data_IF_916299157386
#
_entry.id   IF_916299157386
#
_cell.length_a   1.000
_cell.length_b   1.000
_cell.length_c   1.000
_cell.angle_alpha   90.00
_cell.angle_beta   90.00
_cell.angle_gamma   90.00
#
_symmetry.space_group_name_H-M   'P 1'
#
loop_
_entity.id
_entity.type
_entity.pdbx_description
1 polymer ?
#
# COMPACT_ATOMS: atom_id res chain seq x y z
N UNK A 1 -14.34 9.62 18.26
CA UNK A 1 -12.86 10.20 18.81
C UNK A 1 -11.58 9.20 17.91
N UNK A 2 -10.74 10.59 18.17
CA UNK A 2 -9.62 10.01 16.86
C UNK A 2 -8.77 9.42 18.34
N UNK A 3 -7.91 8.12 18.29
CA UNK A 3 -6.80 8.42 19.45
C UNK A 3 -5.87 8.88 19.21
N UNK A 4 -5.13 8.45 20.45
CA UNK A 4 -3.82 9.89 20.10
C UNK A 4 -3.18 8.79 19.46
N UNK A 5 -2.03 9.25 18.68
CA UNK A 5 -0.97 8.93 17.44
C UNK A 5 0.10 8.33 18.54
N UNK A 6 -0.01 6.78 17.82
CA UNK A 6 1.52 6.04 18.99
C UNK A 6 2.42 6.47 18.21
N UNK A 7 3.83 6.23 19.61
CA UNK A 7 4.78 6.26 18.96
C UNK A 7 5.27 4.76 18.48
N UNK A 8 6.53 5.10 17.82
CA UNK A 8 7.72 3.82 17.57
C UNK A 8 7.74 3.13 18.54
N UNK A 9 8.12 1.90 18.04
CA UNK A 9 8.77 0.52 19.19
C UNK A 9 9.68 0.28 18.43
N UNK A 10 10.59 0.00 17.67
CA UNK A 10 11.31 -0.46 16.45
C UNK A 10 10.94 -1.62 15.80
N UNK A 11 9.32 -1.89 15.53
CA UNK A 11 9.13 -2.87 14.62
C UNK A 11 9.61 -3.11 14.05
N UNK A 12 10.43 -2.32 12.79
CA UNK A 12 11.14 -2.20 11.64
C UNK A 12 12.47 -2.00 11.70
N UNK A 13 13.06 -1.99 13.25
CA UNK A 13 14.48 -1.70 13.34
C UNK A 13 15.71 -2.18 12.41
N UNK A 14 16.58 -1.85 11.22
CA UNK A 14 17.24 -2.23 10.81
C UNK A 14 16.73 -2.59 9.01
N UNK A 15 15.82 -2.87 8.79
CA UNK A 15 14.51 -3.37 8.29
C UNK A 15 15.03 -2.16 6.82
N UNK A 16 14.72 -2.42 5.04
CA UNK A 16 14.65 -1.67 4.39
C UNK A 16 13.20 -1.60 3.45
N UNK A 17 12.05 -0.99 3.60
CA UNK A 17 10.83 -0.88 2.93
C UNK A 17 10.77 -0.14 1.89
N UNK A 18 10.06 -0.27 1.28
CA UNK A 18 9.56 0.13 -0.10
C UNK A 18 8.31 0.25 -0.51
N UNK A 19 7.76 1.57 -0.51
CA UNK A 19 6.53 1.72 -0.52
C UNK A 19 6.33 2.76 -1.78
N UNK A 20 5.28 2.12 -2.48
CA UNK A 20 4.87 2.46 -3.93
C UNK A 20 3.78 4.26 -3.70
N UNK A 21 3.41 4.50 -4.80
CA UNK A 21 2.89 5.89 -4.29
C UNK A 21 2.37 6.85 -2.95
N UNK A 22 3.75 7.06 -2.53
CA UNK A 22 4.07 7.52 -1.27
C UNK A 22 4.14 9.05 -1.20
N UNK A 23 4.36 9.82 -2.03
CA UNK A 23 4.41 11.22 -2.39
C UNK A 23 3.27 11.62 -1.68
N UNK A 24 1.92 11.27 -1.74
CA UNK A 24 0.53 12.04 -0.90
C UNK A 24 0.53 12.37 0.42
N UNK A 25 -0.44 12.46 0.56
CA UNK A 25 -0.75 12.44 1.88
C UNK A 25 -1.92 11.41 2.59
N UNK A 26 -1.76 10.28 1.84
CA UNK A 26 -2.57 9.61 2.27
C UNK A 26 -1.58 7.98 3.03
N UNK A 27 -2.71 6.76 2.93
CA UNK A 27 -1.78 5.70 3.37
C UNK A 27 -0.42 5.72 3.22
N UNK A 28 -0.31 5.77 1.25
CA UNK A 28 1.00 5.42 1.61
C UNK A 28 2.62 6.22 2.06
N UNK A 29 1.93 7.22 2.16
CA UNK A 29 3.11 8.51 3.03
C UNK A 29 3.02 8.15 4.40
N UNK A 30 1.72 7.65 5.04
CA UNK A 30 1.38 7.52 6.68
C UNK A 30 2.63 6.25 6.52
N UNK A 31 2.07 5.08 5.60
CA UNK A 31 3.19 3.83 6.01
C UNK A 31 4.94 4.19 6.15
N UNK A 32 5.02 5.18 4.90
CA UNK A 32 6.45 5.69 5.04
C UNK A 32 7.17 5.93 6.23
N UNK A 33 6.17 7.36 6.41
CA UNK A 33 6.14 7.79 8.08
C UNK A 33 6.42 6.62 8.84
N UNK A 34 5.39 5.82 9.55
CA UNK A 34 5.32 4.64 10.52
C UNK A 34 6.63 4.07 10.23
N UNK A 35 7.26 3.75 8.71
CA UNK A 35 7.93 2.44 8.97
C UNK A 35 9.09 3.27 9.62
N UNK A 36 9.86 4.69 9.01
CA UNK A 36 10.48 5.36 10.17
C UNK A 36 10.65 5.38 11.53
N UNK A 37 9.71 6.12 11.70
CA UNK A 37 9.62 5.80 13.19
C UNK A 37 9.25 4.89 14.01
N UNK A 38 9.50 3.56 13.27
CA UNK A 38 9.69 2.08 13.70
C UNK A 38 11.02 1.53 13.21
N UNK A 39 12.16 2.49 13.30
CA UNK A 39 13.38 2.29 12.89
C UNK A 39 13.85 1.68 11.36
N UNK A 40 13.20 1.85 10.52
CA UNK A 40 13.32 1.72 8.85
C UNK A 40 14.23 2.17 8.09
N UNK A 41 14.68 2.13 6.93
CA UNK A 41 15.57 2.65 5.77
C UNK A 41 14.36 2.90 5.10
N UNK A 42 13.64 3.57 4.30
CA UNK A 42 12.68 3.73 3.22
C UNK A 42 12.69 4.20 1.99
N UNK A 43 12.50 3.37 1.07
CA UNK A 43 12.92 3.64 -0.16
C UNK A 43 11.01 4.39 -0.80
N UNK A 44 10.76 5.27 -0.57
CA UNK A 44 9.09 5.82 -1.51
C UNK A 44 9.74 6.02 -2.76
N UNK A 45 8.52 5.61 -3.45
CA UNK A 45 7.93 5.53 -4.65
C UNK A 45 6.86 6.65 -5.29
N UNK A 46 6.62 6.93 -6.44
CA UNK A 46 5.78 7.58 -6.85
C UNK A 46 6.16 7.89 -8.27
N UNK A 47 4.74 8.31 -9.37
CA UNK A 47 4.65 8.44 -10.70
C UNK A 47 5.05 9.84 -10.46
N UNK A 48 4.68 11.01 -9.70
CA UNK A 48 4.85 12.17 -9.64
C UNK A 48 6.06 12.21 -9.30
N UNK A 49 7.10 13.00 -10.40
CA UNK A 49 8.62 13.15 -9.36
C UNK A 49 8.92 14.70 -8.52
N UNK A 50 8.31 15.63 -8.58
CA UNK A 50 7.96 16.96 -8.04
C UNK A 50 7.35 16.65 -6.58
N UNK A 51 6.23 16.18 -6.51
CA UNK A 51 6.01 15.55 -4.94
C UNK A 51 6.41 14.35 -4.67
N UNK A 52 7.27 14.00 -5.01
CA UNK A 52 8.16 12.45 -4.57
C UNK A 52 9.41 13.22 -3.78
N UNK A 53 9.91 14.18 -4.99
CA UNK A 53 11.04 15.15 -3.89
C UNK A 53 10.35 16.19 -2.91
N UNK A 54 9.88 16.27 -3.05
CA UNK A 54 9.23 17.39 -2.10
C UNK A 54 8.62 16.20 -0.77
N UNK A 55 8.44 14.76 -0.64
CA UNK A 55 7.63 14.32 0.55
C UNK A 55 9.04 13.56 0.81
N UNK A 56 10.33 12.95 -0.09
CA UNK A 56 11.37 13.14 0.63
C UNK A 56 12.40 13.61 1.57
N UNK A 57 12.28 15.00 0.79
CA UNK A 57 13.02 16.06 1.55
C UNK A 57 12.21 16.37 3.11
N UNK A 58 10.49 16.48 3.19
CA UNK A 58 9.77 15.94 4.47
C UNK A 58 10.43 15.39 5.62
N UNK A 59 10.26 14.19 4.49
CA UNK A 59 10.55 12.61 5.58
C UNK A 59 11.70 12.75 6.58
N UNK A 60 12.90 12.93 5.17
CA UNK A 60 14.58 12.90 5.62
C UNK A 60 14.72 14.08 6.52
N UNK A 61 13.93 15.54 6.55
CA UNK A 61 14.13 16.56 7.79
C UNK A 61 14.29 16.12 9.46
N UNK A 62 13.26 14.74 9.30
CA UNK A 62 13.75 13.98 10.94
C UNK A 62 14.33 12.51 10.80
N UNK A 63 14.69 12.37 9.67
CA UNK A 63 14.79 10.97 9.65
C UNK A 63 16.15 10.81 8.44
N UNK A 64 17.32 11.99 8.50
CA UNK A 64 18.68 11.91 7.96
C UNK A 64 18.95 10.52 7.16
N UNK A 65 19.51 9.82 6.03
CA UNK A 65 20.13 9.14 5.50
C UNK A 65 19.42 8.07 5.79
N UNK A 66 18.00 8.24 6.16
CA UNK A 66 17.11 6.97 6.16
C UNK A 66 15.85 6.96 5.06
N UNK A 67 16.21 8.33 4.03
CA UNK A 67 14.99 7.92 3.33
C UNK A 67 15.79 8.01 1.67
N UNK A 68 15.18 7.74 0.26
CA UNK A 68 15.82 7.62 -0.66
C UNK A 68 14.56 7.39 -1.72
N UNK A 69 14.32 8.41 -2.64
CA UNK A 69 13.18 8.46 -3.55
C UNK A 69 13.49 7.53 -4.86
N UNK A 70 12.45 6.92 -5.38
CA UNK A 70 12.77 6.57 -6.78
C UNK A 70 11.73 6.70 -7.99
N UNK A 71 11.73 7.55 -8.16
CA UNK A 71 10.53 7.72 -9.59
C UNK A 71 9.99 6.25 -10.06
N UNK A 72 8.42 5.91 -10.36
CA UNK A 72 8.32 4.89 -10.81
C UNK A 72 6.62 4.91 -11.39
N UNK A 73 6.04 4.45 -12.17
CA UNK A 73 4.83 4.23 -12.67
C UNK A 73 4.81 2.68 -12.52
N UNK A 74 3.84 2.11 -11.97
CA UNK A 74 3.66 0.79 -11.61
C UNK A 74 2.93 -0.11 -12.65
N UNK A 75 2.91 0.65 -13.92
CA UNK A 75 2.17 0.21 -15.44
C UNK A 75 3.29 -0.44 -16.13
N UNK A 76 4.35 0.12 -15.31
CA UNK A 76 5.77 0.54 -16.76
C UNK A 76 6.95 -0.70 -15.55
N UNK A 77 6.85 -1.56 -16.46
CA UNK A 77 7.78 -3.54 -15.69
C UNK A 77 9.46 -2.82 -16.03
N UNK A 78 9.92 -2.15 -16.69
CA UNK A 78 11.11 -1.52 -16.61
C UNK A 78 11.20 -0.82 -15.14
N UNK A 79 10.75 0.45 -15.32
CA UNK A 79 10.57 1.06 -13.84
C UNK A 79 10.41 0.40 -12.60
N UNK A 80 9.63 -0.53 -12.61
CA UNK A 80 9.48 -1.47 -11.30
C UNK A 80 10.58 -2.16 -11.25
N UNK A 81 11.30 -2.82 -11.96
CA UNK A 81 12.29 -3.65 -11.68
C UNK A 81 13.47 -2.69 -11.25
N UNK A 82 13.48 -1.42 -11.96
CA UNK A 82 14.90 -0.37 -11.70
C UNK A 82 14.38 0.07 -10.07
N UNK A 83 13.09 0.42 -9.81
CA UNK A 83 12.84 0.68 -8.26
C UNK A 83 13.23 0.04 -6.96
N UNK A 84 13.10 -1.78 -7.88
CA UNK A 84 13.74 -2.97 -6.90
C UNK A 84 14.99 -2.51 -6.62
N UNK A 85 15.38 -3.10 -8.02
CA UNK A 85 17.12 -3.01 -7.89
C UNK A 85 17.86 -1.57 -6.82
N UNK A 86 17.17 0.02 -7.98
CA UNK A 86 17.54 0.87 -6.84
C UNK A 86 17.65 1.00 -5.38
N UNK A 87 16.48 0.36 -5.01
CA UNK A 87 16.07 0.62 -3.27
C UNK A 87 17.49 -0.76 -2.99
N UNK A 88 17.65 -1.86 -3.54
CA UNK A 88 18.20 -2.94 -2.98
C UNK A 88 20.00 -1.65 -3.25
N UNK A 89 20.81 -1.45 -4.21
CA UNK A 89 21.65 -0.80 -4.62
C UNK A 89 22.15 0.26 -3.07
N UNK A 90 20.86 1.07 -3.14
CA UNK A 90 21.04 2.16 -2.43
C UNK A 90 21.45 1.46 -1.04
N UNK A 91 20.77 0.55 -0.09
CA UNK A 91 20.68 0.38 0.99
C UNK A 91 21.13 -0.98 0.93
N UNK A 92 21.85 -1.67 0.25
CA UNK A 92 22.47 -2.82 0.46
C UNK A 92 21.24 -4.29 0.23
N UNK A 93 20.11 -4.02 0.44
CA UNK A 93 19.10 -5.24 0.18
C UNK A 93 17.63 -4.38 0.68
N UNK A 94 16.72 -5.45 0.17
CA UNK A 94 15.26 -4.60 0.78
C UNK A 94 14.74 -5.73 1.66
N UNK A 95 13.87 -5.66 2.45
CA UNK A 95 13.35 -6.14 3.30
C UNK A 95 11.91 -6.26 3.31
N UNK A 96 10.90 -5.29 2.79
CA UNK A 96 9.58 -5.33 2.90
C UNK A 96 9.25 -4.63 1.63
N UNK A 97 8.16 -4.81 0.79
CA UNK A 97 7.05 -4.26 -0.03
C UNK A 97 6.21 -3.86 0.45
N UNK A 98 5.63 -2.70 0.28
CA UNK A 98 4.43 -2.15 0.43
C UNK A 98 3.55 -1.63 -0.49
N UNK A 99 3.02 -2.03 -1.64
CA UNK A 99 1.91 -2.00 -2.88
C UNK A 99 0.78 -1.30 -1.70
N UNK A 100 1.23 0.13 -2.18
CA UNK A 100 0.07 0.59 -2.16
C UNK A 100 -0.76 1.77 -3.42
N UNK A 101 0.19 1.61 -4.37
CA UNK A 101 -0.01 2.52 -5.89
C UNK A 101 -1.69 1.99 -6.07
N UNK A 102 -2.53 2.61 -6.42
CA UNK A 102 -4.10 2.08 -6.97
C UNK A 102 -4.45 3.21 -7.35
N UNK A 103 -5.25 3.32 -8.47
CA UNK A 103 -6.48 3.78 -9.17
C UNK A 103 -7.70 3.08 -8.86
N UNK A 104 -8.40 4.73 -8.19
CA UNK A 104 -10.06 4.28 -8.27
C UNK A 104 -10.84 5.25 -9.18
N UNK A 105 -12.14 5.34 -9.25
CA UNK A 105 -13.18 6.28 -10.41
C UNK A 105 -14.21 5.77 -9.87
N UNK A 106 -15.25 6.94 -10.27
CA UNK A 106 -16.56 6.46 -10.55
C UNK A 106 -17.68 6.31 -11.40
N UNK A 107 -17.92 5.15 -12.06
CA UNK A 107 -18.64 5.22 -13.09
C UNK A 107 -19.19 3.85 -12.88
N UNK A 108 -20.77 4.17 -13.72
CA UNK A 108 -21.74 3.37 -13.88
C UNK A 108 -21.21 1.86 -14.75
N UNK A 109 -21.81 0.67 -14.74
CA UNK A 109 -20.91 -0.10 -15.69
C UNK A 109 -21.54 -0.29 -17.11
N UNK A 110 -22.90 -0.01 -17.10
CA UNK A 110 -23.18 0.54 -18.60
C UNK A 110 -23.09 1.51 -19.03
N UNK A 111 -21.88 2.82 -18.55
CA UNK A 111 -21.25 3.64 -19.21
C UNK A 111 -19.79 3.79 -19.57
N UNK A 112 -19.13 2.68 -18.72
CA UNK A 112 -17.90 2.49 -18.23
C UNK A 112 -17.52 2.19 -19.45
N UNK A 113 -15.80 3.02 -20.03
CA UNK A 113 -15.31 2.23 -21.35
C UNK A 113 -14.44 1.63 -20.72
N UNK A 114 -13.92 0.49 -21.87
CA UNK A 114 -12.46 -0.20 -21.86
C UNK A 114 -11.42 0.42 -21.45
N UNK A 115 -10.92 2.00 -21.94
CA UNK A 115 -10.25 2.65 -20.80
C UNK A 115 -10.43 2.92 -20.02
N UNK A 116 -11.02 3.16 -18.72
CA UNK A 116 -11.25 3.05 -17.44
C UNK A 116 -11.22 2.06 -17.04
N UNK A 117 -11.82 0.96 -17.60
CA UNK A 117 -11.94 -0.46 -16.58
C UNK A 117 -10.00 -0.81 -17.05
N UNK A 118 -9.53 -0.75 -18.17
CA UNK A 118 -8.11 -0.99 -18.03
C UNK A 118 -6.80 -0.22 -17.47
N UNK A 119 -7.53 0.95 -17.20
CA UNK A 119 -6.32 1.99 -16.84
C UNK A 119 -6.56 1.38 -15.09
N UNK A 120 -7.84 1.40 -14.85
CA UNK A 120 -7.69 1.04 -13.30
C UNK A 120 -7.39 -0.25 -12.88
N UNK A 121 -7.78 -1.24 -13.97
CA UNK A 121 -7.20 -2.83 -13.63
C UNK A 121 -5.00 -2.51 -13.89
N UNK A 122 -4.58 -2.11 -14.99
CA UNK A 122 -3.26 -2.08 -14.77
C UNK A 122 -2.92 -1.42 -13.75
N UNK A 123 -3.01 -0.11 -13.24
CA UNK A 123 -2.62 0.64 -11.98
C UNK A 123 -2.77 -0.20 -10.76
N UNK A 124 -3.61 -0.67 -10.71
CA UNK A 124 -4.20 -1.32 -9.36
C UNK A 124 -3.93 -3.24 -8.85
N UNK A 125 -4.57 -3.73 -10.69
CA UNK A 125 -4.04 -4.87 -9.70
C UNK A 125 -2.83 -5.66 -10.74
N UNK A 126 -2.28 -4.93 -11.91
CA UNK A 126 -1.52 -5.26 -12.54
C UNK A 126 -0.08 -4.98 -11.85
N UNK A 127 -0.13 -3.54 -12.08
CA UNK A 127 0.74 -2.55 -11.05
C UNK A 127 1.57 -3.58 -9.78
N UNK A 128 0.53 -4.15 -8.55
CA UNK A 128 0.88 -4.90 -7.34
C UNK A 128 1.14 -6.06 -7.97
N UNK A 129 0.88 -6.70 -8.99
CA UNK A 129 1.50 -7.86 -9.53
C UNK A 129 2.96 -7.66 -10.29
N UNK A 130 3.13 -6.78 -10.44
CA UNK A 130 4.50 -6.49 -11.37
C UNK A 130 5.52 -6.27 -9.79
N UNK A 131 5.45 -5.43 -9.12
CA UNK A 131 5.96 -4.81 -7.93
C UNK A 131 6.31 -6.45 -7.16
N UNK A 132 4.57 -6.81 -6.95
CA UNK A 132 5.16 -8.22 -6.26
C UNK A 132 6.45 -9.20 -6.59
N UNK A 133 6.27 -9.65 -7.96
CA UNK A 133 7.01 -10.60 -8.76
C UNK A 133 8.19 -9.80 -8.74
N UNK A 134 8.62 -8.42 -8.60
CA UNK A 134 9.82 -7.76 -8.79
C UNK A 134 10.53 -7.99 -7.18
N UNK A 135 10.11 -8.13 -6.35
CA UNK A 135 10.49 -7.68 -4.90
C UNK A 135 10.88 -9.19 -4.45
N UNK A 136 9.83 -10.28 -4.73
CA UNK A 136 9.62 -11.71 -4.62
C UNK A 136 10.89 -12.32 -4.96
N UNK A 137 11.08 -12.18 -6.28
CA UNK A 137 12.61 -12.44 -7.20
C UNK A 137 14.12 -11.93 -6.06
N UNK A 138 14.11 -10.68 -5.72
CA UNK A 138 14.51 -10.30 -5.08
C UNK A 138 14.84 -10.38 -3.47
N UNK A 139 14.13 -11.48 -3.43
CA UNK A 139 14.15 -11.37 -1.70
C UNK A 139 14.36 -13.17 -1.90
N UNK A 140 14.37 -13.68 -2.66
CA UNK A 140 14.96 -15.13 -3.22
C UNK A 140 16.55 -14.87 -4.03
N UNK A 141 16.45 -13.67 -4.32
CA UNK A 141 17.87 -13.84 -4.86
C UNK A 141 19.10 -13.53 -3.87
N UNK A 142 18.25 -12.65 -2.75
CA UNK A 142 19.13 -12.13 -1.57
C UNK A 142 19.64 -13.03 -0.22
N UNK A 143 18.24 -13.91 -0.30
CA UNK A 143 18.15 -14.67 1.11
C UNK A 143 17.57 -14.06 2.35
N UNK A 144 17.46 -14.77 3.14
CA UNK A 144 17.02 -14.08 4.69
C UNK A 144 15.69 -13.75 4.38
N UNK A 145 14.59 -13.58 3.48
CA UNK A 145 13.04 -13.71 3.37
C UNK A 145 12.38 -12.54 3.19
N UNK A 146 11.32 -12.55 3.65
CA UNK A 146 11.05 -10.60 3.20
C UNK A 146 9.64 -10.54 3.54
N UNK A 147 8.69 -9.42 3.43
CA UNK A 147 7.65 -9.09 3.40
C UNK A 147 7.01 -8.56 2.78
N UNK A 148 5.93 -9.06 2.07
CA UNK A 148 4.86 -8.10 0.79
C UNK A 148 3.41 -7.53 1.78
N UNK A 149 3.18 -6.39 1.55
CA UNK A 149 1.89 -5.85 2.56
C UNK A 149 1.03 -5.36 1.14
N UNK A 150 0.05 -6.09 0.63
CA UNK A 150 -0.84 -5.23 -0.25
C UNK A 150 -1.99 -4.65 0.52
N UNK A 151 -2.05 -3.21 -0.16
CA UNK A 151 -2.97 -2.27 -0.05
C UNK A 151 -4.83 -2.96 -0.67
N UNK A 152 -5.17 -3.92 -0.57
CA UNK A 152 -6.73 -4.20 -1.29
C UNK A 152 -7.50 -3.26 -0.71
N UNK A 153 -8.75 -3.32 -0.63
CA UNK A 153 -9.74 -2.71 -0.19
C UNK A 153 -10.87 -3.68 0.27
N UNK A 154 -12.13 -3.28 1.45
CA UNK A 154 -13.13 -3.78 1.65
C UNK A 154 -14.17 -3.65 0.37
N UNK A 155 -13.90 -3.19 -0.61
CA UNK A 155 -14.94 -3.15 -2.15
C UNK A 155 -14.33 -4.02 -2.53
N UNK A 156 -13.12 -4.92 -2.51
CA UNK A 156 -12.93 -5.73 -2.88
C UNK A 156 -13.64 -7.03 -2.08
N UNK A 157 -14.49 -7.24 -1.23
CA UNK A 157 -15.33 -8.01 -0.36
C UNK A 157 -16.94 -7.10 -0.86
N UNK A 158 -17.01 -5.94 -0.82
CA UNK A 158 -18.62 -5.95 -1.12
C UNK A 158 -18.69 -4.83 -2.18
N UNK A 159 -20.23 -5.28 -2.49
CA UNK A 159 -20.80 -4.02 -3.61
C UNK A 159 -20.95 -2.37 -3.43
N UNK A 160 -20.26 -1.88 -4.54
CA UNK A 160 -20.35 -0.48 -3.89
C UNK A 160 -20.70 0.26 -5.59
N UNK A 161 -21.60 0.56 -5.47
CA UNK A 161 -22.14 1.49 -7.10
C UNK A 161 -20.93 2.36 -7.79
N UNK A 162 -20.55 1.96 -9.14
CA UNK A 162 -20.06 2.65 -9.45
C UNK A 162 -18.53 2.53 -9.66
N UNK A 163 -18.16 1.37 -9.08
CA UNK A 163 -16.74 0.75 -7.98
C UNK A 163 -16.38 -0.65 -9.22
N UNK A 164 -17.21 -1.04 -10.08
CA UNK A 164 -16.93 -2.21 -10.60
C UNK A 164 -15.76 -2.64 -11.29
N UNK A 165 -15.11 -1.66 -11.99
CA UNK A 165 -13.29 -1.84 -11.96
C UNK A 165 -12.67 -2.11 -11.07
N UNK A 166 -12.45 -0.92 -9.84
CA UNK A 166 -11.68 -1.00 -8.29
C UNK A 166 -12.27 -2.30 -7.87
N UNK A 167 -13.44 -2.76 -7.38
CA UNK A 167 -13.84 -3.62 -6.81
C UNK A 167 -13.14 -5.37 -7.37
N UNK A 168 -12.99 -4.84 -8.90
CA UNK A 168 -12.67 -6.40 -9.53
C UNK A 168 -11.06 -6.51 -9.31
N UNK A 169 -10.52 -5.03 -9.49
CA UNK A 169 -8.77 -5.34 -9.20
C UNK A 169 -8.39 -5.65 -7.93
N UNK A 170 -9.27 -4.88 -6.99
CA UNK A 170 -9.11 -5.51 -5.26
C UNK A 170 -9.72 -6.52 -4.95
N UNK A 171 -10.39 -7.32 -5.47
CA UNK A 171 -10.45 -8.21 -5.04
C UNK A 171 -9.25 -9.56 -5.89
N UNK A 172 -8.92 -8.69 -7.21
CA UNK A 172 -8.12 -9.44 -7.57
C UNK A 172 -6.52 -9.63 -6.61
N UNK A 173 -6.61 -8.40 -6.22
CA UNK A 173 -5.58 -7.95 -4.88
C UNK A 173 -5.33 -9.04 -4.08
N UNK A 174 -6.71 -9.22 -3.55
CA UNK A 174 -6.42 -10.47 -2.74
C UNK A 174 -6.31 -11.54 -3.16
N UNK A 175 -6.48 -11.91 -4.55
CA UNK A 175 -6.53 -13.60 -4.71
C UNK A 175 -4.94 -13.41 -5.12
N UNK A 176 -4.51 -12.65 -5.47
CA UNK A 176 -2.90 -12.36 -5.86
C UNK A 176 -1.94 -12.54 -4.35
N UNK A 177 -2.81 -11.61 -3.64
CA UNK A 177 -2.29 -12.35 -2.06
C UNK A 177 -1.91 -13.63 -1.17
N UNK A 178 -3.29 -14.47 -1.71
CA UNK A 178 -3.14 -15.88 -1.95
C UNK A 178 -2.90 -16.53 -1.76
N UNK A 179 -2.19 -16.50 -3.52
CA UNK A 179 -1.48 -17.30 -4.00
C UNK A 179 -0.36 -16.97 -4.07
N UNK A 180 0.42 -15.72 -4.03
CA UNK A 180 1.90 -15.54 -4.26
C UNK A 180 2.11 -15.42 -2.74
N UNK A 181 1.47 -16.02 -1.72
CA UNK A 181 2.35 -16.14 0.05
C UNK A 181 2.18 -17.98 -0.56
N UNK A 182 1.68 -18.90 -0.89
CA UNK A 182 1.70 -20.10 -1.00
C UNK A 182 2.88 -20.45 -2.07
N UNK A 183 3.15 -19.64 -3.21
CA UNK A 183 4.63 -19.85 -3.95
C UNK A 183 5.88 -19.83 -3.48
N UNK A 184 5.61 -18.87 -2.23
CA UNK A 184 6.93 -18.24 -1.60
C UNK A 184 7.35 -18.80 -0.29
N UNK A 185 6.02 -19.56 0.42
CA UNK A 185 6.44 -20.01 1.57
C UNK A 185 8.01 -20.66 2.06
N UNK A 186 7.77 -21.31 1.42
CA UNK A 186 9.27 -22.29 1.33
C UNK A 186 10.81 -21.52 0.98
N UNK A 187 10.66 -20.30 1.14
CA UNK A 187 11.84 -19.12 1.03
C UNK A 187 11.63 -18.24 2.55
N UNK A 188 10.54 -18.51 3.10
CA UNK A 188 10.32 -17.74 4.77
C UNK A 188 10.20 -16.20 3.99
N UNK A 189 9.37 -16.21 3.16
CA UNK A 189 8.58 -14.91 2.69
C UNK A 189 7.00 -14.83 2.81
N UNK A 190 6.73 -13.55 3.75
CA UNK A 190 5.01 -13.82 3.94
C UNK A 190 4.29 -12.68 2.87
N UNK A 191 3.27 -12.92 2.15
CA UNK A 191 2.86 -11.87 1.74
C UNK A 191 1.03 -11.81 2.30
N UNK A 192 0.98 -10.74 2.32
CA UNK A 192 -0.46 -9.99 3.59
C UNK A 192 -1.04 -8.62 2.58
N UNK A 193 -2.16 -8.43 2.90
CA UNK A 193 -3.03 -7.38 2.33
C UNK A 193 -3.50 -6.88 3.49
N UNK A 194 -3.75 -5.74 3.51
CA UNK A 194 -5.22 -5.17 4.65
C UNK A 194 -6.28 -4.93 3.52
N UNK A 195 -7.35 -4.57 3.93
CA UNK A 195 -8.91 -4.12 2.95
C UNK A 195 -9.40 -3.21 3.75
N UNK A 196 -8.79 -1.50 3.60
CA UNK A 196 -9.46 -0.60 4.79
C UNK A 196 -11.11 -0.46 3.96
N UNK A 197 -11.66 0.23 4.62
CA UNK A 197 -12.90 0.93 4.42
C UNK A 197 -12.31 2.49 4.15
N UNK A 198 -13.06 3.48 4.70
CA UNK A 198 -13.29 4.81 4.49
C UNK A 198 -11.93 5.52 5.00
N UNK A 199 -10.64 5.60 4.46
CA UNK A 199 -9.69 6.50 4.93
C UNK A 199 -9.78 8.02 4.34
N UNK A 200 -9.47 8.81 5.12
CA UNK A 200 -9.27 10.10 4.88
C UNK A 200 -8.06 10.44 4.03
N UNK A 201 -8.09 11.42 3.11
CA UNK A 201 -7.14 11.77 2.20
C UNK A 201 -8.06 12.88 1.28
N UNK A 202 -6.64 13.85 0.99
CA UNK A 202 -7.21 15.17 0.35
C UNK A 202 -7.53 14.87 -0.83
N UNK A 203 -7.26 13.71 -1.87
CA UNK A 203 -8.36 13.36 -3.12
C UNK A 203 -9.58 12.81 -3.27
N UNK A 204 -10.19 12.24 -1.63
CA UNK A 204 -10.91 11.89 -1.12
C UNK A 204 -12.13 12.68 -1.42
N UNK A 205 -11.57 14.13 -1.06
CA UNK A 205 -12.35 15.13 -1.07
C UNK A 205 -12.55 16.12 -2.11
N UNK A 206 -12.20 15.69 -3.50
CA UNK A 206 -11.86 16.07 -5.16
C UNK A 206 -12.86 15.04 -5.41
N UNK A 207 -13.15 13.77 -5.30
CA UNK A 207 -13.93 13.14 -5.55
C UNK A 207 -15.34 12.31 -5.20
N UNK A 208 -15.46 13.46 -4.06
CA UNK A 208 -16.96 12.51 -3.19
C UNK A 208 -17.84 14.14 -2.44
N UNK A 209 -18.57 14.17 -2.55
CA UNK A 209 -19.04 15.31 -2.36
C UNK A 209 -19.13 15.54 -0.22
N UNK A 210 -19.41 16.25 0.16
CA UNK A 210 -19.59 16.77 1.62
C UNK A 210 -20.67 15.35 1.81
N UNK A 211 -21.58 15.56 1.16
CA UNK A 211 -23.01 15.04 1.79
C UNK A 211 -22.71 13.15 1.44
N UNK A 212 -22.10 12.90 0.41
CA UNK A 212 -21.80 11.27 0.50
C UNK A 212 -20.43 11.03 1.30
N UNK A 213 -20.02 12.08 1.75
CA UNK A 213 -18.89 11.41 3.02
C UNK A 213 -19.44 11.43 3.98
N UNK A 214 -19.92 12.32 4.70
CA UNK A 214 -20.82 12.22 5.69
C UNK A 214 -21.52 10.85 5.78
N UNK A 215 -22.40 10.79 4.31
CA UNK A 215 -23.61 9.42 4.30
C UNK A 215 -22.28 8.21 4.85
N UNK A 216 -21.28 8.00 3.82
CA UNK A 216 -20.00 6.81 4.24
C UNK A 216 -19.49 6.53 5.43
N UNK A 217 -19.13 7.79 5.98
CA UNK A 217 -19.11 8.28 7.79
C UNK A 217 -20.15 7.53 8.26
N UNK A 218 -21.24 7.91 8.29
CA UNK A 218 -22.49 7.02 9.19
C UNK A 218 -22.38 5.88 9.11
N UNK A 219 -21.72 5.11 8.02
CA UNK A 219 -22.05 3.88 8.05
C UNK A 219 -20.46 3.00 8.55
N UNK A 220 -19.56 3.70 8.90
CA UNK A 220 -18.83 3.11 10.17
C UNK A 220 -18.92 3.01 11.25
N UNK A 221 -19.10 2.25 12.18
CA UNK A 221 -19.28 2.04 13.67
C UNK A 221 -19.24 3.14 14.74
N UNK A 222 -17.66 3.59 14.56
CA UNK A 222 -17.01 4.73 14.83
C UNK A 222 -17.98 6.34 14.43
N UNK A 223 -18.40 6.15 13.48
CA UNK A 223 -18.99 7.16 12.79
C UNK A 223 -17.80 8.70 12.09
N UNK A 224 -16.94 7.96 11.98
CA UNK A 224 -15.28 8.99 11.49
C UNK A 224 -14.81 7.91 10.31
N UNK A 225 -14.32 8.32 8.80
CA UNK A 225 -13.43 7.54 8.33
C UNK A 225 -11.64 7.35 9.29
N UNK A 226 -11.04 6.44 9.03
CA UNK A 226 -9.81 6.04 9.45
C UNK A 226 -8.97 7.12 9.22
N UNK A 227 -8.11 7.58 9.91
CA UNK A 227 -6.68 8.11 9.64
C UNK A 227 -5.79 7.45 9.03
N UNK A 228 -5.18 8.01 7.88
CA UNK A 228 -3.61 7.09 7.00
C UNK A 228 -3.16 6.43 7.26
N UNK A 229 -2.53 6.87 8.90
CA UNK A 229 -1.81 6.20 10.50
C UNK A 229 -2.16 5.17 10.79
N UNK A 230 -3.94 5.36 11.25
CA UNK A 230 -4.31 3.97 11.98
C UNK A 230 -4.09 2.23 10.68
N UNK A 231 -4.58 2.68 9.21
CA UNK A 231 -4.08 1.99 8.62
C UNK A 231 -2.86 1.55 8.23
N UNK A 232 -1.50 2.58 8.19
CA UNK A 232 0.04 2.41 8.54
C UNK A 232 -0.07 1.36 9.39
N UNK A 233 -0.56 1.24 10.71
CA UNK A 233 0.05 0.51 11.76
C UNK A 233 -0.27 -0.94 11.53
N UNK A 234 -1.39 -1.11 10.85
CA UNK A 234 -1.52 -2.71 10.59
C UNK A 234 -0.91 -3.19 9.35
N UNK A 235 -0.49 -2.30 8.34
CA UNK A 235 0.62 -2.88 7.43
C UNK A 235 2.56 -2.72 8.01
N UNK A 236 2.39 -1.81 9.21
CA UNK A 236 3.57 -1.90 9.77
C UNK A 236 4.12 -3.19 10.76
N UNK A 237 2.49 -3.47 11.71
CA UNK A 237 2.63 -5.37 11.93
C UNK A 237 2.77 -6.29 11.26
N UNK A 238 1.60 -6.33 9.56
CA UNK A 238 1.73 -6.99 8.56
C UNK A 238 3.45 -7.21 7.91
N UNK A 239 4.27 -6.27 7.96
CA UNK A 239 5.58 -6.13 7.76
C UNK A 239 6.60 -6.46 8.66
N UNK A 240 6.23 -6.15 10.18
CA UNK A 240 7.34 -6.71 11.07
C UNK A 240 7.67 -8.29 11.34
N UNK A 241 8.53 -8.48 12.13
CA UNK A 241 8.52 -9.77 12.87
C UNK A 241 7.03 -10.54 14.05
N UNK A 242 6.56 -9.46 14.29
CA UNK A 242 5.15 -9.72 15.01
C UNK A 242 4.10 -10.59 14.67
N UNK A 243 4.53 -10.29 12.96
CA UNK A 243 3.58 -11.25 12.10
C UNK A 243 4.04 -12.47 11.44
N UNK A 244 5.09 -13.41 12.32
CA UNK A 244 5.83 -14.15 11.49
C UNK A 244 4.97 -15.17 11.07
N UNK A 245 4.13 -15.88 11.83
CA UNK A 245 3.17 -17.02 11.48
C UNK A 245 1.94 -16.62 10.72
N UNK A 246 1.99 -14.95 10.09
CA UNK A 246 0.84 -14.49 8.89
C UNK A 246 1.44 -14.12 7.57
N UNK A 247 0.67 -15.70 6.83
CA UNK A 247 1.10 -15.26 5.50
C UNK A 247 -0.65 -15.95 4.79
N UNK A 248 -0.98 -15.14 3.09
CA UNK A 248 -2.11 -15.34 2.29
C UNK A 248 -3.11 -14.45 3.28
N UNK A 249 -2.92 -13.61 4.53
CA UNK A 249 -4.17 -13.25 4.93
C UNK A 249 -4.26 -11.78 4.71
N UNK A 250 -5.98 -11.60 4.56
CA UNK A 250 -6.20 -9.93 4.09
C UNK A 250 -7.08 -9.74 5.07
N UNK A 251 -6.40 -8.69 6.11
CA UNK A 251 -6.69 -8.09 7.51
C UNK A 251 -7.65 -6.70 6.80
N UNK A 252 -8.84 -6.97 7.40
CA UNK A 252 -10.06 -6.02 7.19
C UNK A 252 -8.87 -5.23 8.12
N UNK A 253 -9.41 -3.46 7.95
CA UNK A 253 -9.10 -2.24 8.35
C UNK A 253 -10.19 -1.37 8.52
N UNK A 254 -11.07 -1.91 9.18
CA UNK A 254 -12.65 -1.46 9.19
C UNK A 254 -13.37 -1.14 10.14
N UNK A 255 -13.98 -0.35 10.09
CA UNK A 255 -14.86 -0.49 11.81
C UNK A 255 -16.69 -1.03 10.92
N UNK A 256 -16.49 -1.18 9.79
CA UNK A 256 -17.27 -1.41 9.51
C UNK A 256 -17.76 -2.67 9.58
N UNK A 257 -18.85 -3.33 9.50
CA UNK A 257 -18.89 -5.49 9.63
C UNK A 257 -18.88 -5.74 7.92
N UNK A 258 -17.97 -6.91 7.76
CA UNK A 258 -17.73 -7.43 6.69
C UNK A 258 -18.57 -7.83 5.69
#
# INVERSE_FOLDING_TARGET
MIPPYPKGKDLLADKVVVVTAAAGTGIGSAVAQRSLEEGARVVISDWHERRLAEKADELAADHAGKVHAIACDVTDETQVQALIDGAADHFGRIDVLVNNAGLGGSTSIVDMTDEQWSRVLDVTLNGTFRATRAALRRFIDQGGGGAVVNNASVVGWRAQPEQSHYAAAKAGVMALTRCAAMDVAGHDIRVNAVAPSLATHPFLAKVTTDELLAELEQREAFGRAAQPWEVANVMVFLASDYASYLTGEVVSVSSQHP
#
